data_IF_001528198642
#
_entry.id   IF_001528198642
#
_cell.length_a   1.000
_cell.length_b   1.000
_cell.length_c   1.000
_cell.angle_alpha   90.00
_cell.angle_beta   90.00
_cell.angle_gamma   90.00
#
_symmetry.space_group_name_H-M   'P 1'
#
loop_
_entity.id
_entity.type
_entity.pdbx_description
1 polymer ?
#
# COMPACT_ATOMS: atom_id res chain seq x y z
N UNK A 1 -9.63 -6.21 -10.90
CA UNK A 1 -9.37 -7.70 -11.39
C UNK A 1 -9.16 -8.15 -9.58
N UNK A 2 -9.84 -7.91 -8.57
CA UNK A 2 -9.47 -8.43 -7.40
C UNK A 2 -9.31 -9.66 -6.75
N UNK A 3 -9.92 -10.65 -7.72
CA UNK A 3 -9.56 -11.98 -7.51
C UNK A 3 -8.30 -12.91 -8.51
N UNK A 4 -7.27 -11.72 -8.81
CA UNK A 4 -6.45 -12.56 -9.75
C UNK A 4 -5.00 -12.17 -8.83
N UNK A 5 -4.92 -11.28 -8.03
CA UNK A 5 -4.00 -11.10 -6.87
C UNK A 5 -4.11 -11.69 -6.08
N UNK A 6 -2.61 -12.30 -5.23
CA UNK A 6 -2.88 -12.93 -3.83
C UNK A 6 -2.55 -11.57 -2.94
N UNK A 7 -1.73 -10.41 -3.17
CA UNK A 7 -1.37 -9.44 -2.48
C UNK A 7 -0.76 -8.51 -3.14
N UNK A 8 -0.89 -7.05 -2.83
CA UNK A 8 -0.57 -5.75 -3.80
C UNK A 8 0.59 -4.92 -2.68
N UNK A 9 1.74 -4.19 -3.03
CA UNK A 9 2.78 -3.47 -2.64
C UNK A 9 2.49 -2.06 -3.32
N UNK A 10 1.61 -1.54 -3.45
CA UNK A 10 1.75 -0.02 -3.80
C UNK A 10 2.82 0.46 -3.17
N UNK A 11 3.29 1.56 -4.37
CA UNK A 11 4.39 2.68 -3.26
C UNK A 11 4.49 3.83 -4.22
N UNK A 12 4.50 4.30 -3.42
CA UNK A 12 4.87 6.20 -4.05
C UNK A 12 3.36 6.71 -4.71
N UNK A 13 2.11 6.31 -4.87
CA UNK A 13 0.85 6.29 -5.43
C UNK A 13 -0.31 6.65 -4.64
N UNK A 14 -1.25 5.93 -5.19
CA UNK A 14 -2.90 6.35 -5.10
C UNK A 14 -3.52 5.60 -5.49
N UNK A 15 -5.14 5.74 -5.35
CA UNK A 15 -5.88 4.76 -6.48
C UNK A 15 -7.15 5.77 -6.12
N UNK A 16 -7.88 5.25 -6.77
CA UNK A 16 -9.52 5.79 -7.01
C UNK A 16 -10.01 5.18 -5.78
N UNK A 17 -10.78 6.03 -5.15
CA UNK A 17 -11.63 5.66 -3.44
C UNK A 17 -12.66 4.94 -3.53
N UNK A 18 -13.05 4.77 -5.18
CA UNK A 18 -14.20 3.97 -5.11
C UNK A 18 -14.38 2.75 -5.19
N UNK A 19 -13.37 2.10 -5.64
CA UNK A 19 -12.87 0.57 -5.22
C UNK A 19 -12.55 0.15 -4.22
N UNK A 20 -12.42 0.79 -3.06
CA UNK A 20 -12.01 0.79 -2.22
C UNK A 20 -12.70 -0.91 -1.65
N UNK A 21 -14.33 -0.76 -1.51
CA UNK A 21 -14.84 -2.03 -1.26
C UNK A 21 -14.13 -3.61 -1.93
N UNK A 22 -13.76 -3.19 -3.31
CA UNK A 22 -13.09 -4.61 -4.02
C UNK A 22 -11.89 -5.17 -3.78
N UNK A 23 -11.20 -4.03 -3.01
CA UNK A 23 -9.67 -4.11 -2.45
C UNK A 23 -9.48 -4.96 -0.74
N UNK A 24 -11.10 -4.51 0.13
CA UNK A 24 -11.06 -4.75 1.52
C UNK A 24 -10.25 -6.14 1.55
N UNK A 25 -10.77 -7.04 1.06
CA UNK A 25 -10.17 -8.39 1.13
C UNK A 25 -8.76 -8.88 0.24
N UNK A 26 -8.29 -8.24 -0.18
CA UNK A 26 -7.04 -7.96 -1.36
C UNK A 26 -5.72 -7.27 0.29
N UNK A 27 -4.68 -8.65 0.72
CA UNK A 27 -3.77 -7.55 1.55
C UNK A 27 -3.02 -6.95 0.67
N UNK A 28 -2.76 -6.06 1.15
CA UNK A 28 -2.06 -4.60 0.88
C UNK A 28 -1.24 -4.17 1.78
N UNK A 29 0.08 -4.03 1.55
CA UNK A 29 1.07 -2.74 2.33
C UNK A 29 1.57 -1.93 1.44
N UNK A 30 0.86 -0.82 1.67
CA UNK A 30 1.30 0.76 0.78
C UNK A 30 2.54 0.99 1.31
N UNK A 31 2.94 1.77 1.05
CA UNK A 31 4.67 2.87 1.44
C UNK A 31 4.85 3.84 0.93
N UNK A 32 4.82 5.02 1.33
CA UNK A 32 5.21 6.40 0.70
C UNK A 32 6.38 7.13 1.75
N UNK A 33 6.84 7.90 1.16
CA UNK A 33 7.81 8.89 1.61
C UNK A 33 6.94 10.30 2.28
N UNK A 34 7.24 10.91 3.67
CA UNK A 34 5.88 11.82 3.84
C UNK A 34 6.48 13.29 3.28
N UNK A 35 7.87 13.22 2.56
CA UNK A 35 7.98 14.19 1.85
C UNK A 35 8.23 14.44 0.35
N UNK A 36 7.67 13.22 -0.33
CA UNK A 36 7.24 13.03 -1.46
C UNK A 36 6.18 14.26 -2.00
N UNK A 37 6.83 15.03 -2.61
CA UNK A 37 6.29 16.27 -3.38
C UNK A 37 5.88 15.92 -4.95
N UNK A 38 6.08 14.70 -5.60
CA UNK A 38 5.23 14.45 -7.28
C UNK A 38 4.34 14.02 -6.98
N UNK A 39 3.69 13.06 -6.07
CA UNK A 39 2.66 12.49 -5.84
C UNK A 39 2.87 12.67 -3.83
N UNK A 40 2.08 13.17 -4.02
CA UNK A 40 1.54 13.39 -2.15
C UNK A 40 1.24 12.55 -1.34
N UNK A 41 1.87 12.61 -0.41
CA UNK A 41 1.59 11.18 0.75
C UNK A 41 0.03 10.79 1.12
N UNK A 42 -1.11 11.98 1.19
CA UNK A 42 -2.17 11.92 1.23
C UNK A 42 -3.24 10.95 0.36
N UNK A 43 -2.61 10.76 -1.34
CA UNK A 43 -3.07 9.88 -1.96
C UNK A 43 -3.14 8.74 -1.20
N UNK A 44 -1.71 8.01 -0.31
CA UNK A 44 -1.87 6.92 0.05
C UNK A 44 -2.86 6.91 1.04
N UNK A 45 -2.33 7.75 2.43
CA UNK A 45 -3.14 7.79 3.72
C UNK A 45 -4.61 7.76 3.30
N UNK A 46 -5.23 8.56 2.17
CA UNK A 46 -6.74 8.33 1.58
C UNK A 46 -7.58 6.69 1.21
N UNK A 47 -6.93 5.89 0.25
CA UNK A 47 -6.54 4.91 0.50
C UNK A 47 -6.79 3.91 1.14
N UNK A 48 -5.60 3.54 1.81
CA UNK A 48 -5.68 3.33 3.19
C UNK A 48 -6.87 3.50 3.91
N UNK A 49 -7.54 4.91 4.21
CA UNK A 49 -8.46 4.88 4.71
C UNK A 49 -9.83 4.34 4.76
N UNK A 50 -10.36 4.89 2.84
CA UNK A 50 -10.82 4.07 2.42
C UNK A 50 -10.72 2.50 2.59
N UNK A 51 -9.82 1.98 2.34
CA UNK A 51 -9.92 0.22 2.38
C UNK A 51 -10.14 -0.27 3.87
N UNK A 52 -9.58 0.52 4.76
CA UNK A 52 -10.05 0.59 6.07
C UNK A 52 -11.35 0.42 6.66
N UNK A 53 -12.32 1.81 6.58
CA UNK A 53 -13.75 2.01 6.20
C UNK A 53 -14.55 1.13 5.60
N UNK A 54 -13.78 0.65 4.51
CA UNK A 54 -14.45 -0.55 3.61
C UNK A 54 -14.70 -2.19 3.86
N UNK A 55 -14.38 -2.15 5.60
CA UNK A 55 -14.01 -3.82 6.19
C UNK A 55 -12.45 -4.19 5.97
N UNK A 56 -11.58 -3.46 5.43
CA UNK A 56 -10.10 -4.40 5.25
C UNK A 56 -9.30 -3.79 6.19
N UNK A 57 -8.01 -4.92 5.90
CA UNK A 57 -6.57 -4.38 7.15
C UNK A 57 -5.87 -3.88 6.31
N UNK A 58 -5.38 -3.02 5.57
CA UNK A 58 -4.21 -2.67 4.73
C UNK A 58 -2.91 -1.97 5.85
N UNK A 59 -2.21 -2.67 5.55
CA UNK A 59 -0.95 -2.09 6.04
C UNK A 59 -0.25 -0.86 5.46
N UNK A 60 0.45 0.31 6.36
CA UNK A 60 1.09 1.43 5.86
C UNK A 60 2.09 1.57 5.99
N UNK A 61 3.18 2.15 5.36
CA UNK A 61 4.51 2.77 5.92
C UNK A 61 5.00 3.89 5.38
N UNK A 62 4.70 4.96 6.05
CA UNK A 62 5.40 6.07 5.96
C UNK A 62 6.54 6.69 6.08
N UNK A 63 7.63 6.93 5.39
CA UNK A 63 8.82 6.68 5.69
C UNK A 63 8.68 8.40 5.66
N UNK A 64 9.85 8.31 6.88
CA UNK A 64 10.14 10.00 7.57
C UNK A 64 11.22 10.60 6.68
N UNK A 65 10.79 11.55 6.20
CA UNK A 65 11.96 12.58 5.42
C UNK A 65 12.50 11.94 4.20
N UNK A 66 11.37 10.87 3.46
CA UNK A 66 11.60 10.39 2.12
C UNK A 66 11.17 11.14 1.10
N UNK A 67 11.72 11.34 0.26
CA UNK A 67 10.99 12.10 -1.23
C UNK A 67 9.98 11.14 -1.63
N UNK A 68 10.56 10.99 -3.13
CA UNK A 68 9.81 10.39 -4.03
C UNK A 68 9.78 8.70 -3.77
N UNK A 69 11.12 8.72 -3.91
CA UNK A 69 11.96 7.53 -3.71
C UNK A 69 11.70 6.45 -3.05
N UNK A 70 10.56 5.88 -2.59
CA UNK A 70 10.51 5.40 -1.53
C UNK A 70 10.40 4.09 -1.47
N UNK A 71 10.62 3.38 -2.90
CA UNK A 71 10.67 2.36 -3.41
C UNK A 71 12.34 1.55 -2.52
N UNK A 72 12.76 2.43 -2.29
CA UNK A 72 14.31 2.21 -2.02
C UNK A 72 13.94 1.35 -0.47
N UNK A 73 13.37 2.07 0.08
CA UNK A 73 13.22 1.72 1.72
C UNK A 73 11.89 0.11 1.82
N UNK A 74 11.46 0.23 0.63
CA UNK A 74 10.24 -0.92 0.30
C UNK A 74 11.40 -2.22 0.27
N UNK A 75 12.08 -2.28 -0.45
CA UNK A 75 12.91 -3.09 -1.60
C UNK A 75 14.26 -3.84 -0.79
N UNK A 76 14.09 -2.96 0.36
CA UNK A 76 15.15 -3.02 1.59
C UNK A 76 14.95 -3.43 2.95
N UNK A 77 13.06 -3.36 2.84
CA UNK A 77 12.32 -4.19 4.45
C UNK A 77 12.75 -5.62 3.83
N UNK A 78 14.10 -6.68 4.83
CA UNK A 78 13.35 -7.61 5.00
C UNK A 78 11.70 -8.11 5.23
N UNK A 79 11.25 -7.57 6.05
CA UNK A 79 9.66 -7.82 6.42
C UNK A 79 9.24 -7.52 5.28
N UNK A 80 8.62 -7.13 4.64
CA UNK A 80 8.07 -6.57 3.29
C UNK A 80 8.09 -7.80 2.48
N UNK A 81 9.27 -8.57 2.31
CA UNK A 81 9.58 -9.88 1.55
C UNK A 81 9.03 -11.02 2.40
N UNK A 82 9.11 -10.97 3.09
CA UNK A 82 8.62 -12.04 4.51
C UNK A 82 6.91 -12.09 4.27
N UNK A 83 6.94 -10.48 4.53
CA UNK A 83 5.04 -10.61 4.40
C UNK A 83 4.63 -10.63 2.91
N UNK A 84 5.00 -10.05 2.00
CA UNK A 84 4.84 -10.65 0.45
C UNK A 84 4.66 -12.28 0.32
N UNK A 85 5.48 -12.66 0.79
CA UNK A 85 5.78 -14.18 0.80
C UNK A 85 5.02 -15.20 1.16
N UNK A 86 4.78 -14.63 2.16
CA UNK A 86 3.44 -15.58 3.39
C UNK A 86 2.03 -15.14 2.43
N UNK A 87 1.70 -14.41 1.66
CA UNK A 87 0.34 -14.39 1.25
C UNK A 87 0.59 -15.44 0.09
N UNK A 88 -0.84 -15.96 0.31
CA UNK A 88 -1.49 -16.69 -0.74
C UNK A 88 -2.87 -16.63 -0.90
N UNK A 89 -3.43 -16.86 -2.41
CA UNK A 89 -4.63 -17.02 -2.76
C UNK A 89 -4.57 -18.52 -2.94
N UNK A 90 -5.54 -19.25 -1.93
CA UNK A 90 -6.45 -20.50 -2.66
C UNK A 90 -7.23 -20.51 -3.82
#
# INVERSE_FOLDING_TARGET
RPDFFAAAVPICGGGDKSIAKKLAQLPIWAWHGDKDNVIKPVRSRDMIDAITKAGGSPKYSEIKGRGHNSWVDCWESEEMWQWLYSQKKN
#
